data_IF_834233783587
#
_entry.id   IF_834233783587
#
_cell.length_a   1.000
_cell.length_b   1.000
_cell.length_c   1.000
_cell.angle_alpha   90.00
_cell.angle_beta   90.00
_cell.angle_gamma   90.00
#
_symmetry.space_group_name_H-M   'P 1'
#
loop_
_entity.id
_entity.type
_entity.pdbx_description
1 polymer ?
#
# COMPACT_ATOMS: atom_id res chain seq x y z
N UNK A 1 -13.07 2.54 -1.14
CA UNK A 1 -13.40 3.45 -2.23
C UNK A 1 -13.28 4.72 -1.23
N UNK A 2 -13.17 6.13 -2.23
CA UNK A 2 -13.57 7.64 -1.98
C UNK A 2 -14.48 8.09 -2.07
N UNK A 3 -14.56 8.69 -1.01
CA UNK A 3 -15.86 10.75 -1.82
C UNK A 3 -15.17 11.02 -1.58
N UNK A 4 -15.21 12.18 -2.77
CA UNK A 4 -14.43 13.83 -3.01
C UNK A 4 -15.62 14.80 -2.88
N UNK A 5 -15.65 15.60 -1.31
CA UNK A 5 -15.96 16.62 -0.83
C UNK A 5 -15.36 18.03 -1.55
N UNK A 6 -15.31 18.06 -3.18
CA UNK A 6 -14.64 19.20 -3.89
C UNK A 6 -15.26 20.76 -3.57
N UNK A 7 -16.58 20.75 -2.79
CA UNK A 7 -16.73 21.68 -2.39
C UNK A 7 -18.02 21.93 -1.47
N UNK A 8 -17.80 22.92 -0.39
CA UNK A 8 -18.60 22.36 0.94
C UNK A 8 -18.74 24.16 1.07
N UNK A 9 -20.02 24.57 1.66
CA UNK A 9 -20.19 25.87 1.52
C UNK A 9 -19.54 26.87 3.13
N UNK A 10 -19.83 25.98 3.80
CA UNK A 10 -19.48 26.14 5.79
C UNK A 10 -18.69 25.26 6.06
N UNK A 11 -17.56 24.70 5.31
CA UNK A 11 -16.61 23.37 5.85
C UNK A 11 -15.18 23.48 4.97
N UNK A 12 -14.09 22.70 5.13
CA UNK A 12 -13.75 22.52 4.48
C UNK A 12 -13.48 21.51 3.30
N UNK A 13 -13.23 21.46 1.93
CA UNK A 13 -12.89 20.51 1.00
C UNK A 13 -12.54 19.24 1.62
N UNK A 14 -12.77 17.90 1.23
CA UNK A 14 -12.05 16.59 1.96
C UNK A 14 -12.38 15.57 1.16
N UNK A 15 -11.79 14.22 1.66
CA UNK A 15 -11.84 13.24 0.95
C UNK A 15 -12.38 12.30 2.17
N UNK A 16 -13.49 11.50 2.04
CA UNK A 16 -13.81 10.29 2.77
C UNK A 16 -13.65 9.38 1.80
N UNK A 17 -13.30 8.36 2.89
CA UNK A 17 -13.37 6.89 2.51
C UNK A 17 -14.52 5.92 3.27
N UNK A 18 -14.49 5.25 2.16
CA UNK A 18 -15.96 4.17 2.73
C UNK A 18 -15.65 2.99 1.76
N UNK A 19 -16.46 2.20 2.09
CA UNK A 19 -16.60 0.50 1.55
C UNK A 19 -17.41 0.45 0.19
N UNK A 20 -17.37 0.52 -0.82
CA UNK A 20 -17.97 0.02 -2.08
C UNK A 20 -18.36 -1.39 -2.42
N UNK A 21 -19.72 -1.38 -2.40
CA UNK A 21 -20.12 -3.19 -2.19
C UNK A 21 -20.49 -3.27 -3.80
N UNK A 22 -19.59 -3.78 -4.37
CA UNK A 22 -19.68 -3.87 -6.03
C UNK A 22 -21.16 -4.85 -6.46
N UNK A 23 -22.28 -5.77 -5.85
CA UNK A 23 -22.97 -6.25 -5.97
C UNK A 23 -24.47 -6.03 -5.55
N UNK A 24 -24.36 -5.12 -4.90
CA UNK A 24 -25.26 -4.34 -4.59
C UNK A 24 -25.44 -2.47 -5.11
N UNK A 25 -24.55 -2.48 -5.90
CA UNK A 25 -23.79 -1.10 -6.40
C UNK A 25 -24.00 0.21 -5.46
N UNK A 26 -23.47 -0.14 -3.85
CA UNK A 26 -23.77 0.48 -2.64
C UNK A 26 -22.48 0.97 -2.07
N UNK A 27 -22.68 1.92 -1.76
CA UNK A 27 -21.37 2.59 -0.56
C UNK A 27 -21.88 2.35 1.06
N UNK A 28 -21.08 1.97 1.80
CA UNK A 28 -21.23 1.92 3.09
C UNK A 28 -20.01 2.45 3.88
N UNK A 29 -20.51 2.29 5.71
CA UNK A 29 -19.25 2.77 5.98
C UNK A 29 -18.07 2.06 6.09
N UNK A 30 -17.18 2.67 6.09
CA UNK A 30 -16.10 1.77 6.65
C UNK A 30 -15.79 1.10 8.06
N UNK A 31 -15.51 -0.13 8.29
CA UNK A 31 -15.44 -0.88 9.22
C UNK A 31 -15.07 0.11 10.39
N UNK A 32 -15.18 -0.06 11.68
CA UNK A 32 -14.52 0.15 12.99
C UNK A 32 -12.91 -0.39 12.62
N UNK A 33 -12.12 0.76 12.98
CA UNK A 33 -10.35 0.06 12.82
C UNK A 33 -9.62 0.23 11.23
N UNK A 34 -10.67 -0.38 10.33
CA UNK A 34 -10.10 -0.07 9.33
C UNK A 34 -9.54 0.38 8.52
N UNK A 35 -9.26 1.71 8.96
CA UNK A 35 -8.57 3.08 9.11
C UNK A 35 -6.73 2.72 9.15
N UNK A 36 -6.93 1.96 10.40
CA UNK A 36 -5.39 1.81 10.51
C UNK A 36 -5.30 0.37 10.57
N UNK A 37 -6.14 -0.09 9.81
CA UNK A 37 -5.22 -1.65 8.82
C UNK A 37 -4.80 -1.24 7.77
N UNK A 38 -5.49 0.14 6.95
CA UNK A 38 -5.39 0.43 5.84
C UNK A 38 -4.02 1.54 5.89
N UNK A 39 -3.46 2.09 7.49
CA UNK A 39 -2.05 2.73 7.56
C UNK A 39 -0.91 2.58 6.25
N UNK A 40 -0.89 2.92 5.10
CA UNK A 40 -0.43 2.70 3.84
C UNK A 40 1.04 3.38 4.64
N UNK A 41 0.94 4.86 5.07
CA UNK A 41 2.24 5.62 5.17
C UNK A 41 3.46 4.45 6.10
N UNK A 42 3.27 3.34 6.44
CA UNK A 42 4.54 2.58 7.01
C UNK A 42 5.30 2.08 5.62
N UNK A 43 6.27 2.45 5.16
CA UNK A 43 7.14 2.09 4.04
C UNK A 43 6.90 0.30 4.29
N UNK A 44 6.31 -0.28 3.96
CA UNK A 44 6.53 -1.94 3.59
C UNK A 44 7.74 -2.21 2.65
N UNK A 45 8.62 -2.38 3.25
CA UNK A 45 10.19 -2.02 3.22
C UNK A 45 10.27 -2.80 2.38
N UNK A 46 10.37 -2.40 1.07
CA UNK A 46 10.67 -3.53 -0.09
C UNK A 46 11.47 -4.28 -0.24
N UNK A 47 10.88 -5.82 -0.32
CA UNK A 47 11.92 -6.51 0.03
C UNK A 47 13.24 -6.86 -0.26
N UNK A 48 14.66 -7.01 -0.06
CA UNK A 48 15.87 -6.88 -0.01
C UNK A 48 16.14 -7.60 -1.69
N UNK A 49 15.69 -7.05 -2.84
CA UNK A 49 15.96 -7.17 -3.62
C UNK A 49 17.42 -7.65 -3.16
N UNK A 50 18.30 -8.55 -3.29
CA UNK A 50 19.87 -8.96 -3.74
C UNK A 50 20.03 -8.77 -5.07
N UNK A 51 20.91 -7.35 -5.25
CA UNK A 51 21.01 -7.22 -6.60
C UNK A 51 21.41 -7.89 -7.31
N UNK A 52 21.73 -8.03 -8.58
CA UNK A 52 21.85 -9.01 -9.50
C UNK A 52 23.37 -9.32 -9.60
N UNK A 53 24.50 -8.11 -9.20
CA UNK A 53 25.52 -8.35 -8.92
C UNK A 53 26.28 -8.82 -7.38
N UNK A 54 25.31 -8.88 -6.84
CA UNK A 54 25.67 -9.07 -5.23
C UNK A 54 25.56 -10.55 -5.05
N UNK A 55 24.56 -11.09 -6.22
CA UNK A 55 24.75 -12.81 -6.49
C UNK A 55 25.74 -13.25 -6.81
N UNK A 56 25.92 -12.25 -8.09
CA UNK A 56 27.24 -12.60 -9.02
C UNK A 56 28.57 -12.60 -8.25
N UNK A 57 28.67 -11.88 -7.15
CA UNK A 57 30.07 -11.47 -6.06
C UNK A 57 29.98 -13.10 -5.32
N UNK A 58 29.22 -13.36 -4.71
CA UNK A 58 29.05 -14.70 -4.36
C UNK A 58 29.55 -15.98 -5.00
N UNK A 59 29.21 -16.11 -6.49
CA UNK A 59 29.42 -16.68 -7.55
C UNK A 59 31.27 -17.24 -7.74
N UNK A 60 31.46 -16.33 -7.85
CA UNK A 60 33.10 -15.86 -7.89
C UNK A 60 34.18 -16.10 -7.45
N UNK A 61 33.83 -16.26 -5.66
CA UNK A 61 34.56 -17.14 -4.62
C UNK A 61 34.24 -19.03 -4.48
N UNK A 62 34.03 -19.22 -5.80
CA UNK A 62 34.08 -20.98 -6.02
C UNK A 62 35.85 -21.45 -5.81
N UNK A 63 35.91 -21.95 -4.95
CA UNK A 63 37.25 -22.68 -4.58
C UNK A 63 37.85 -23.43 -5.85
N UNK A 64 38.61 -23.37 -6.28
CA UNK A 64 39.07 -23.85 -7.60
C UNK A 64 40.10 -25.41 -6.77
N UNK A 65 39.39 -26.25 -6.58
CA UNK A 65 40.15 -27.66 -6.47
C UNK A 65 41.09 -27.59 -6.59
N UNK A 66 42.58 -27.32 -6.21
CA UNK A 66 43.77 -27.93 -6.85
C UNK A 66 44.47 -28.30 -5.40
#
# INVERSE_FOLDING_TARGET
>A
AELIIAKHRNGEPSTVRCAFLGKYSRFEQLAPGALDEFDFDEPQQAPKVTSMAERYRGMKGGRANG
#
